data_IF_519687308967
#
_entry.id   IF_519687308967
#
_cell.length_a   1.000
_cell.length_b   1.000
_cell.length_c   1.000
_cell.angle_alpha   90.00
_cell.angle_beta   90.00
_cell.angle_gamma   90.00
#
_symmetry.space_group_name_H-M   'P 1'
#
loop_
_entity.id
_entity.type
_entity.pdbx_description
1 polymer ?
#
# COMPACT_ATOMS: atom_id res chain seq x y z
N UNK A 1 -7.44 -8.60 -8.06
CA UNK A 1 -7.16 -8.09 -9.28
C UNK A 1 -5.98 -8.63 -9.67
N UNK A 2 -5.06 -8.49 -9.10
CA UNK A 2 -3.36 -8.63 -8.92
C UNK A 2 -3.02 -10.14 -8.67
N UNK A 3 -4.19 -10.84 -8.02
CA UNK A 3 -3.51 -12.20 -8.05
C UNK A 3 -4.21 -12.65 -9.47
N UNK A 4 -5.57 -12.61 -10.07
CA UNK A 4 -6.01 -12.35 -11.66
C UNK A 4 -4.61 -12.54 -12.25
N UNK A 5 -3.83 -11.25 -12.49
CA UNK A 5 -2.74 -10.78 -12.94
C UNK A 5 -1.59 -11.95 -13.13
N UNK A 6 -1.50 -12.41 -11.50
CA UNK A 6 -0.59 -13.41 -11.53
C UNK A 6 -0.51 -14.89 -11.89
N UNK A 7 -1.99 -15.06 -11.66
CA UNK A 7 -2.36 -16.13 -12.15
C UNK A 7 -2.28 -16.68 -13.92
N UNK A 8 -2.89 -15.57 -14.47
CA UNK A 8 -2.93 -15.02 -15.90
C UNK A 8 -1.31 -15.22 -16.28
N UNK A 9 -0.32 -14.23 -15.73
CA UNK A 9 1.48 -14.39 -16.24
C UNK A 9 1.79 -15.99 -16.06
N UNK A 10 1.00 -16.57 -14.79
CA UNK A 10 1.73 -18.11 -14.67
C UNK A 10 1.23 -19.21 -15.42
N UNK A 11 0.14 -18.59 -16.25
CA UNK A 11 -0.79 -19.48 -17.05
C UNK A 11 -0.01 -19.29 -18.14
N UNK A 12 0.46 -17.69 -19.03
CA UNK A 12 1.04 -17.84 -20.48
C UNK A 12 2.38 -17.62 -20.04
N UNK A 13 3.10 -17.40 -18.98
CA UNK A 13 4.69 -17.93 -19.48
C UNK A 13 4.53 -19.66 -19.55
N UNK A 14 3.86 -19.99 -18.81
CA UNK A 14 4.46 -21.51 -19.15
C UNK A 14 3.83 -22.35 -20.33
N UNK A 15 2.82 -21.51 -20.96
CA UNK A 15 2.04 -21.88 -22.29
C UNK A 15 3.22 -21.28 -23.51
N UNK A 16 3.88 -20.45 -22.93
CA UNK A 16 5.12 -19.63 -23.69
C UNK A 16 6.76 -20.29 -23.64
N UNK A 17 6.21 -21.32 -22.10
CA UNK A 17 7.71 -21.94 -22.58
C UNK A 17 7.79 -23.40 -22.77
N UNK A 18 6.30 -23.66 -22.99
CA UNK A 18 6.42 -25.28 -23.76
C UNK A 18 5.74 -24.84 -25.00
N UNK A 19 5.83 -23.72 -25.85
CA UNK A 19 5.60 -23.95 -27.04
C UNK A 19 7.15 -23.82 -27.91
N UNK A 20 8.04 -24.34 -27.77
CA UNK A 20 9.01 -24.40 -27.96
C UNK A 20 9.10 -25.05 -30.21
N UNK A 21 9.87 -25.08 -30.92
CA UNK A 21 10.33 -25.46 -31.97
C UNK A 21 10.56 -27.34 -32.20
N UNK A 22 10.25 -27.66 -32.33
CA UNK A 22 10.89 -29.09 -32.14
C UNK A 22 11.77 -29.41 -33.49
N UNK A 23 12.49 -29.39 -32.92
CA UNK A 23 14.52 -29.61 -33.26
C UNK A 23 14.50 -30.79 -33.43
N UNK A 24 15.58 -31.40 -34.59
CA UNK A 24 16.03 -32.85 -34.36
C UNK A 24 17.55 -32.76 -33.29
N UNK A 25 17.59 -33.97 -32.48
CA UNK A 25 19.11 -33.67 -31.55
C UNK A 25 19.91 -34.47 -32.14
N UNK A 26 19.38 -35.82 -32.53
CA UNK A 26 19.89 -36.83 -33.35
C UNK A 26 18.41 -37.84 -34.02
N UNK A 27 18.75 -39.04 -35.02
CA UNK A 27 17.91 -39.71 -35.99
C UNK A 27 17.03 -40.04 -34.90
N UNK A 28 15.64 -39.96 -35.21
CA UNK A 28 14.22 -40.03 -34.04
C UNK A 28 14.26 -39.32 -32.95
N UNK A 29 15.55 -38.62 -32.32
CA UNK A 29 15.54 -37.56 -31.03
C UNK A 29 14.94 -36.13 -31.66
N UNK A 30 13.97 -35.85 -30.95
CA UNK A 30 13.21 -34.46 -31.15
C UNK A 30 13.46 -34.03 -29.99
N UNK A 31 13.56 -32.44 -30.03
CA UNK A 31 13.56 -32.03 -28.57
C UNK A 31 12.70 -30.38 -28.86
N UNK A 32 11.91 -29.74 -27.85
CA UNK A 32 11.60 -28.13 -27.82
C UNK A 32 12.82 -27.31 -27.87
N UNK A 33 13.04 -26.42 -28.72
CA UNK A 33 14.14 -25.38 -28.61
C UNK A 33 13.41 -24.36 -28.88
N UNK A 34 13.82 -23.41 -27.63
CA UNK A 34 13.20 -22.21 -28.18
C UNK A 34 14.16 -21.13 -28.79
N UNK A 35 13.51 -20.17 -29.16
CA UNK A 35 13.95 -19.06 -30.23
C UNK A 35 14.19 -17.67 -29.11
N UNK A 36 15.15 -17.03 -29.62
CA UNK A 36 15.54 -15.83 -29.19
C UNK A 36 14.53 -14.91 -29.09
N UNK A 37 13.48 -14.62 -30.26
CA UNK A 37 12.40 -14.17 -30.30
C UNK A 37 11.04 -14.87 -28.68
N UNK A 38 10.97 -15.78 -28.46
CA UNK A 38 10.11 -16.47 -27.71
C UNK A 38 10.86 -15.77 -26.48
N UNK A 39 12.39 -15.84 -25.93
CA UNK A 39 13.04 -15.95 -24.86
C UNK A 39 13.17 -14.25 -24.39
N UNK A 40 12.98 -13.24 -25.86
CA UNK A 40 12.38 -11.81 -25.13
C UNK A 40 11.02 -11.63 -24.88
N UNK A 41 10.55 -12.34 -25.48
CA UNK A 41 8.57 -12.58 -24.81
C UNK A 41 8.61 -12.79 -23.79
N UNK A 42 9.01 -13.71 -23.05
CA UNK A 42 8.87 -14.31 -21.55
C UNK A 42 9.15 -13.16 -21.00
N UNK A 43 10.86 -12.68 -20.98
CA UNK A 43 11.09 -11.30 -20.29
C UNK A 43 9.98 -10.24 -20.57
N UNK A 44 9.75 -10.19 -21.42
CA UNK A 44 8.60 -9.05 -21.58
C UNK A 44 7.48 -9.45 -21.17
N UNK A 45 6.71 -10.61 -20.86
CA UNK A 45 5.88 -10.82 -20.14
C UNK A 45 5.90 -10.72 -18.98
N UNK A 46 6.97 -11.03 -18.26
CA UNK A 46 6.94 -10.97 -16.65
C UNK A 46 7.23 -9.03 -16.75
N UNK A 47 8.11 -8.39 -17.26
CA UNK A 47 8.09 -7.00 -17.23
C UNK A 47 6.79 -6.26 -17.18
N UNK A 48 5.79 -7.21 -17.98
CA UNK A 48 4.76 -6.12 -18.30
C UNK A 48 4.34 -6.72 -17.12
N UNK A 49 3.78 -8.13 -16.90
CA UNK A 49 3.10 -8.25 -15.39
C UNK A 49 3.14 -8.01 -14.03
N UNK A 50 4.73 -7.62 -14.11
CA UNK A 50 4.97 -6.91 -12.74
C UNK A 50 4.40 -5.39 -12.80
N UNK A 51 4.59 -4.70 -14.04
CA UNK A 51 4.02 -3.60 -14.16
C UNK A 51 2.88 -3.24 -14.01
N UNK A 52 1.96 -3.89 -14.23
CA UNK A 52 0.50 -4.43 -13.96
C UNK A 52 0.15 -4.24 -12.59
N UNK A 53 0.87 -5.39 -12.46
CA UNK A 53 0.43 -5.72 -10.69
C UNK A 53 1.14 -4.24 -9.94
N UNK A 54 1.93 -3.51 -10.21
CA UNK A 54 2.35 -2.45 -9.60
C UNK A 54 1.08 -1.21 -9.41
N UNK A 55 0.93 -1.12 -11.14
CA UNK A 55 -0.27 -0.38 -11.78
C UNK A 55 -1.84 -0.73 -10.79
N UNK A 56 -2.29 -1.65 -10.29
CA UNK A 56 -3.13 -2.30 -9.61
C UNK A 56 -2.83 -1.64 -8.51
N UNK A 57 -1.66 -2.34 -7.66
CA UNK A 57 -1.67 -1.80 -6.21
C UNK A 57 -1.70 -0.19 -6.07
N UNK A 58 -1.36 0.67 -6.70
CA UNK A 58 -1.34 1.79 -7.25
C UNK A 58 -2.90 2.38 -7.23
N UNK A 59 -3.39 2.15 -8.27
CA UNK A 59 -4.70 2.13 -8.45
C UNK A 59 -5.56 1.87 -6.74
N UNK A 60 -5.97 0.77 -6.03
CA UNK A 60 -6.07 0.44 -5.44
C UNK A 60 -5.68 1.59 -4.11
N UNK A 61 -5.14 1.68 -3.76
CA UNK A 61 -4.35 2.84 -3.08
C UNK A 61 -4.74 3.75 -3.25
N UNK A 62 -4.80 4.82 -4.25
CA UNK A 62 -5.35 6.04 -4.65
C UNK A 62 -7.28 5.89 -4.78
N UNK A 63 -7.62 4.74 -4.92
CA UNK A 63 -9.14 4.75 -4.59
C UNK A 63 -9.25 4.69 -3.02
N UNK A 64 -8.89 4.08 -2.23
CA UNK A 64 -8.90 4.52 -0.95
C UNK A 64 -8.54 5.57 -0.55
N UNK A 65 -7.25 5.94 -0.50
CA UNK A 65 -6.97 7.50 -0.17
C UNK A 65 -7.97 8.59 -0.58
N UNK A 66 -8.66 8.40 -2.32
CA UNK A 66 -9.56 9.60 -2.56
C UNK A 66 -11.23 9.39 -1.36
N UNK A 67 -11.15 7.99 -1.54
CA UNK A 67 -12.74 7.64 -0.38
C UNK A 67 -12.63 8.22 1.04
N UNK A 68 -11.20 7.86 1.43
CA UNK A 68 -11.20 8.44 3.02
C UNK A 68 -10.74 10.12 2.81
N UNK A 69 -10.24 10.42 2.17
CA UNK A 69 -9.87 11.93 2.31
C UNK A 69 -11.37 12.89 2.22
N UNK A 70 -12.34 12.27 0.90
CA UNK A 70 -13.80 12.92 1.33
C UNK A 70 -14.28 12.63 2.46
N UNK A 71 -14.18 11.68 3.29
CA UNK A 71 -14.93 11.34 4.82
C UNK A 71 -14.12 12.36 5.78
N UNK A 72 -12.78 12.51 5.24
CA UNK A 72 -12.29 13.10 6.00
C UNK A 72 -12.38 14.54 6.19
N UNK A 73 -12.21 15.47 4.92
CA UNK A 73 -12.85 16.86 4.58
C UNK A 73 -14.24 17.13 4.48
N UNK A 74 -15.16 15.91 4.58
CA UNK A 74 -16.64 16.06 4.76
C UNK A 74 -17.04 16.72 6.32
N UNK A 75 -17.62 17.65 5.97
CA UNK A 75 -18.44 18.56 7.50
C UNK A 75 -20.05 17.39 7.81
N UNK A 76 -20.40 16.95 7.03
CA UNK A 76 -21.46 16.27 7.11
C UNK A 76 -21.18 14.56 6.13
N UNK A 77 -20.68 13.73 7.30
CA UNK A 77 -20.29 12.32 7.02
C UNK A 77 -21.49 11.64 5.97
N UNK A 78 -22.79 12.02 6.78
CA UNK A 78 -24.51 11.31 6.80
C UNK A 78 -24.82 11.30 4.78
N UNK A 79 -23.88 12.83 4.08
CA UNK A 79 -24.68 13.18 3.17
C UNK A 79 -23.57 12.26 1.97
N UNK A 80 -22.69 11.50 2.44
CA UNK A 80 -21.93 10.93 1.20
C UNK A 80 -22.32 9.55 0.87
N UNK A 81 -23.26 10.05 -0.52
CA UNK A 81 -23.82 8.76 -1.15
C UNK A 81 -22.93 7.33 -1.60
N UNK A 82 -21.63 7.79 -2.02
CA UNK A 82 -20.80 6.62 -2.01
C UNK A 82 -19.33 7.11 -2.64
N UNK A 83 -18.32 7.12 -1.44
CA UNK A 83 -17.06 7.97 -1.18
C UNK A 83 -16.53 7.32 -1.97
N UNK A 84 -16.29 5.47 -1.68
CA UNK A 84 -15.80 4.71 -2.91
C UNK A 84 -16.10 4.61 -4.29
N UNK A 85 -17.31 4.37 -4.63
CA UNK A 85 -17.18 4.76 -5.92
C UNK A 85 -17.26 6.02 -6.70
N UNK A 86 -17.38 6.97 -6.08
CA UNK A 86 -17.05 7.95 -6.46
C UNK A 86 -15.43 8.69 -6.64
N UNK A 87 -14.84 7.99 -5.60
CA UNK A 87 -13.44 8.13 -5.96
C UNK A 87 -12.81 7.10 -6.95
N UNK A 88 -13.21 5.81 -6.98
CA UNK A 88 -13.04 5.72 -8.12
C UNK A 88 -13.31 5.58 -9.91
N UNK A 89 -14.38 5.90 -9.68
CA UNK A 89 -14.83 6.93 -10.95
C UNK A 89 -13.59 8.15 -11.20
N UNK A 90 -13.18 8.87 -10.31
CA UNK A 90 -11.98 9.59 -10.38
C UNK A 90 -11.12 9.36 -11.04
N UNK A 91 -10.27 8.59 -10.04
CA UNK A 91 -9.18 7.17 -10.91
C UNK A 91 -9.28 7.25 -11.80
N UNK A 92 -10.11 6.54 -12.13
CA UNK A 92 -10.27 5.70 -14.00
C UNK A 92 -10.33 7.02 -15.06
N UNK A 93 -11.33 8.29 -14.45
CA UNK A 93 -11.38 8.94 -15.37
C UNK A 93 -10.49 9.69 -15.70
N UNK A 94 -9.80 10.68 -14.72
CA UNK A 94 -8.70 11.30 -14.04
C UNK A 94 -7.45 11.35 -14.00
N UNK A 95 -7.08 10.06 -13.44
CA UNK A 95 -5.21 9.93 -12.51
C UNK A 95 -5.10 8.47 -12.88
N UNK A 96 -5.71 7.98 -13.98
CA UNK A 96 -4.95 6.29 -14.32
C UNK A 96 -3.74 6.85 -15.24
N UNK A 97 -3.67 7.68 -15.95
CA UNK A 97 -2.10 7.70 -15.91
C UNK A 97 -0.97 8.57 -15.28
N UNK A 98 -1.34 8.94 -14.43
CA UNK A 98 -0.52 9.28 -13.12
C UNK A 98 -0.18 8.03 -12.71
N UNK A 99 -0.73 7.39 -12.03
CA UNK A 99 -0.30 6.04 -11.69
C UNK A 99 0.04 4.79 -12.52
N UNK A 100 -0.47 4.80 -13.89
CA UNK A 100 0.52 3.76 -14.93
C UNK A 100 1.80 4.26 -14.96
N UNK A 101 1.77 5.69 -15.12
CA UNK A 101 2.88 6.08 -15.62
C UNK A 101 4.28 6.33 -14.06
N UNK A 102 3.78 6.46 -12.97
CA UNK A 102 4.76 6.13 -11.71
C UNK A 102 4.69 4.94 -11.30
N UNK A 103 3.98 4.05 -11.54
CA UNK A 103 4.23 2.11 -11.56
C UNK A 103 5.77 2.28 -12.47
N UNK A 104 5.49 2.39 -13.86
CA UNK A 104 6.22 2.48 -14.79
C UNK A 104 7.82 3.12 -14.29
N UNK A 105 7.93 3.99 -13.63
CA UNK A 105 8.91 4.83 -12.97
C UNK A 105 9.82 3.51 -12.01
N UNK A 106 8.82 3.69 -11.13
CA UNK A 106 8.90 2.94 -9.86
C UNK A 106 9.95 1.21 -10.30
N UNK A 107 9.15 0.55 -11.39
CA UNK A 107 9.56 -0.67 -12.78
C UNK A 107 11.11 -0.54 -12.86
N UNK A 108 11.08 0.77 -13.32
CA UNK A 108 12.71 1.11 -13.99
C UNK A 108 13.65 1.16 -13.20
N UNK A 109 12.99 2.04 -11.84
CA UNK A 109 14.47 2.30 -10.75
C UNK A 109 14.38 0.97 -9.92
N UNK A 110 13.39 -0.27 -10.02
CA UNK A 110 13.95 -1.43 -9.28
C UNK A 110 15.35 -1.67 -9.74
N UNK A 111 15.81 -2.13 -10.31
CA UNK A 111 17.34 -2.60 -10.10
C UNK A 111 17.82 -1.06 -9.83
N UNK A 112 18.14 -0.18 -9.43
CA UNK A 112 18.72 1.32 -8.18
C UNK A 112 18.66 0.68 -7.17
N UNK A 113 17.50 0.03 -6.99
CA UNK A 113 16.90 0.18 -5.41
C UNK A 113 17.86 -0.45 -4.80
N UNK A 114 18.05 -1.70 -5.39
CA UNK A 114 18.36 -2.86 -5.01
C UNK A 114 20.25 -2.78 -4.50
N UNK A 115 20.76 -1.76 -5.53
CA UNK A 115 22.40 -1.03 -4.79
C UNK A 115 22.28 0.22 -4.04
N UNK A 116 21.00 0.78 -4.02
CA UNK A 116 20.79 2.38 -3.22
C UNK A 116 19.63 1.87 -2.40
N UNK A 117 19.51 1.07 -1.65
CA UNK A 117 18.50 0.90 -0.71
C UNK A 117 17.98 1.94 -0.35
N UNK A 118 18.09 3.20 0.29
CA UNK A 118 17.87 3.99 1.05
C UNK A 118 16.81 5.12 -0.11
N UNK A 119 17.59 5.13 -1.22
CA UNK A 119 16.99 5.83 -2.55
C UNK A 119 15.31 4.74 -2.62
N UNK A 120 15.30 3.92 -3.08
CA UNK A 120 13.92 2.89 -3.35
C UNK A 120 13.10 3.22 -1.89
N UNK A 121 13.94 3.05 -0.86
CA UNK A 121 12.59 3.69 0.50
C UNK A 121 12.04 5.18 0.46
N UNK A 122 13.31 5.85 0.13
CA UNK A 122 12.52 7.08 -0.28
C UNK A 122 11.14 7.46 -1.22
N UNK A 123 11.92 6.44 -2.57
CA UNK A 123 11.01 6.93 -3.55
C UNK A 123 9.46 6.10 -3.03
N UNK A 124 9.49 4.81 -2.43
CA UNK A 124 8.17 4.28 -2.18
C UNK A 124 7.34 5.47 -1.24
N UNK A 125 8.01 5.95 0.15
CA UNK A 125 7.79 6.73 0.91
C UNK A 125 7.11 8.04 0.35
N UNK A 126 7.39 8.84 -0.87
CA UNK A 126 7.32 9.86 -1.52
C UNK A 126 5.92 9.58 -2.04
N UNK A 127 5.95 8.29 -3.55
CA UNK A 127 5.46 8.03 -4.53
C UNK A 127 3.80 7.78 -3.71
N UNK A 128 3.97 7.09 -2.62
CA UNK A 128 2.73 6.71 -1.37
C UNK A 128 1.72 7.90 -1.21
N UNK A 129 2.80 8.61 -0.49
CA UNK A 129 1.82 10.24 -0.32
C UNK A 129 1.71 11.17 -1.26
N UNK A 130 2.43 10.94 -2.44
CA UNK A 130 1.71 11.52 -3.66
C UNK A 130 0.28 11.15 -4.06
N UNK A 131 -0.24 9.98 -4.36
CA UNK A 131 -1.09 9.47 -4.19
C UNK A 131 -2.18 10.01 -3.54
N UNK A 132 -2.43 9.86 -2.28
CA UNK A 132 -3.05 10.08 -0.81
C UNK A 132 -2.99 12.30 -1.67
N UNK A 133 -1.60 13.25 -2.16
CA UNK A 133 -1.78 14.19 -2.14
C UNK A 133 -2.58 14.65 -3.80
N UNK A 134 -2.55 13.14 -4.92
CA UNK A 134 -3.74 13.76 -5.81
C UNK A 134 -4.53 13.69 -5.48
N UNK A 135 -5.24 12.76 -4.52
CA UNK A 135 -6.52 12.42 -4.38
C UNK A 135 -7.54 13.40 -3.73
N UNK A 136 -6.54 14.17 -2.73
CA UNK A 136 -7.01 15.51 -2.30
C UNK A 136 -6.68 16.62 -3.12
N UNK A 137 -6.24 17.04 -3.83
CA UNK A 137 -6.14 18.24 -4.96
C UNK A 137 -6.35 18.18 -6.00
N UNK A 138 -6.40 17.07 -6.32
CA UNK A 138 -6.65 16.79 -8.00
C UNK A 138 -5.29 16.97 -8.97
N UNK A 139 -4.10 17.47 -8.75
CA UNK A 139 -3.07 17.93 -9.30
C UNK A 139 -2.15 16.33 -9.65
N UNK A 140 -1.88 16.86 -10.98
CA UNK A 140 -0.61 15.58 -11.67
C UNK A 140 0.19 15.02 -10.72
N UNK A 141 1.03 13.82 -10.80
CA UNK A 141 1.80 13.21 -10.01
C UNK A 141 3.48 14.20 -9.76
N UNK A 142 4.24 15.01 -10.89
CA UNK A 142 5.18 15.47 -10.36
C UNK A 142 4.70 16.83 -9.05
N UNK A 143 3.19 17.00 -9.64
CA UNK A 143 2.97 18.22 -8.60
C UNK A 143 3.16 17.76 -7.33
N UNK A 144 1.90 16.47 -6.88
CA UNK A 144 1.66 16.27 -5.73
C UNK A 144 2.87 15.65 -5.24
N UNK A 145 3.79 14.91 -6.09
CA UNK A 145 5.20 14.40 -5.64
C UNK A 145 6.16 15.51 -4.76
N UNK A 146 6.52 16.26 -5.45
CA UNK A 146 7.02 17.47 -4.94
C UNK A 146 7.11 17.84 -3.93
N UNK A 147 5.17 17.68 -3.77
CA UNK A 147 4.95 18.40 -2.34
C UNK A 147 4.54 17.29 -1.13
N UNK A 148 4.69 15.94 -1.72
CA UNK A 148 4.87 14.86 -0.99
C UNK A 148 6.09 14.90 -0.42
N UNK A 149 7.38 15.52 -1.16
CA UNK A 149 8.62 15.32 -0.70
C UNK A 149 8.88 16.59 0.50
N UNK A 150 8.24 17.70 0.09
CA UNK A 150 8.32 18.54 1.04
C UNK A 150 7.79 18.22 2.42
N UNK A 151 6.82 17.82 2.44
CA UNK A 151 6.17 17.25 3.94
C UNK A 151 6.37 16.43 4.23
N UNK A 152 7.34 15.05 4.03
CA UNK A 152 7.46 14.37 4.14
C UNK A 152 8.97 14.47 5.11
N UNK A 153 9.75 15.44 4.43
CA UNK A 153 11.18 15.91 4.41
C UNK A 153 10.92 16.88 6.09
N UNK A 154 9.66 17.67 6.04
CA UNK A 154 9.32 18.94 7.32
C UNK A 154 9.09 18.07 8.72
N UNK A 155 8.66 16.45 8.06
CA UNK A 155 7.82 15.52 9.35
C UNK A 155 8.48 14.03 9.51
N UNK A 156 9.71 14.10 8.63
CA UNK A 156 10.49 12.89 8.69
C UNK A 156 10.45 11.80 9.76
N UNK A 157 10.59 12.30 10.66
CA UNK A 157 10.70 11.37 12.08
C UNK A 157 9.04 10.90 12.66
N UNK A 158 8.15 11.76 12.66
CA UNK A 158 6.97 11.62 13.15
C UNK A 158 5.72 10.47 12.00
N UNK A 159 6.54 10.97 10.55
CA UNK A 159 5.56 10.27 9.68
C UNK A 159 6.28 9.14 9.55
N UNK A 160 7.59 8.62 9.43
CA UNK A 160 8.40 7.31 10.04
C UNK A 160 8.38 6.46 11.22
N UNK A 161 8.22 7.25 12.27
CA UNK A 161 8.04 6.65 13.46
C UNK A 161 6.28 5.87 13.51
N UNK A 162 5.56 6.18 12.83
CA UNK A 162 3.83 6.20 12.54
C UNK A 162 3.62 4.86 11.84
N UNK A 163 4.68 4.77 10.24
CA UNK A 163 4.62 3.93 9.13
C UNK A 163 5.24 3.00 9.82
N UNK A 164 6.07 2.86 10.47
CA UNK A 164 6.79 1.84 11.22
C UNK A 164 5.88 0.92 12.29
N UNK A 165 5.44 2.02 13.32
CA UNK A 165 4.18 1.37 14.40
C UNK A 165 2.97 0.84 13.74
N UNK A 166 2.43 1.08 12.56
CA UNK A 166 1.48 0.62 12.12
C UNK A 166 1.69 -0.46 11.03
N UNK A 167 2.60 -0.59 10.35
CA UNK A 167 3.40 -1.56 9.90
C UNK A 167 3.47 -2.97 10.42
N UNK A 168 4.05 -2.63 12.00
CA UNK A 168 3.86 -3.60 12.87
C UNK A 168 2.74 -4.04 13.69
N UNK A 169 2.11 -3.02 13.67
CA UNK A 169 0.26 -3.72 14.09
C UNK A 169 -0.07 -4.78 13.86
N UNK A 170 0.10 -3.97 12.44
CA UNK A 170 -0.84 -4.62 10.95
C UNK A 170 -0.71 -5.98 10.66
N UNK A 171 0.99 -5.76 10.70
CA UNK A 171 2.08 -7.09 10.70
C UNK A 171 1.89 -8.71 11.34
N UNK A 172 1.40 -8.18 13.03
CA UNK A 172 0.63 -8.73 14.48
C UNK A 172 -0.78 -9.30 13.80
N UNK A 173 -1.71 -8.40 13.37
CA UNK A 173 -2.83 -8.70 13.09
C UNK A 173 -3.02 -9.81 12.04
N UNK A 174 -2.12 -9.79 10.98
CA UNK A 174 -1.63 -10.91 9.76
C UNK A 174 -1.76 -11.97 10.30
N UNK A 175 -0.18 -12.39 11.12
CA UNK A 175 0.42 -13.07 11.21
C UNK A 175 -0.71 -14.20 12.73
N UNK A 176 -1.46 -13.40 13.35
CA UNK A 176 -2.60 -13.86 14.20
C UNK A 176 -3.93 -14.69 13.49
N UNK A 177 -4.24 -14.06 12.23
CA UNK A 177 -4.87 -14.87 11.48
C UNK A 177 -4.60 -16.01 10.94
N UNK A 178 -3.47 -15.85 10.51
CA UNK A 178 -2.72 -17.05 9.70
C UNK A 178 -2.52 -18.11 10.82
N UNK A 179 -2.23 -18.03 12.04
CA UNK A 179 -1.85 -19.40 13.20
C UNK A 179 -3.24 -19.33 13.51
N UNK A 180 -4.08 -18.76 13.76
CA UNK A 180 -5.62 -19.12 14.12
C UNK A 180 -5.83 -20.28 13.05
N UNK A 181 -6.18 -19.64 12.26
CA UNK A 181 -6.50 -20.45 10.75
C UNK A 181 -5.87 -21.60 11.06
N UNK A 182 -4.25 -22.00 11.38
CA UNK A 182 -3.65 -23.31 10.73
C UNK A 182 -3.90 -24.18 12.07
N UNK A 183 -4.42 -23.18 13.15
CA UNK A 183 -4.75 -24.22 14.79
C UNK A 183 -6.37 -24.64 14.61
N UNK A 184 -7.14 -23.97 13.92
CA UNK A 184 -8.63 -24.50 13.70
C UNK A 184 -8.22 -26.01 12.81
N UNK A 185 -7.19 -25.92 11.67
CA UNK A 185 -7.00 -27.09 11.09
C UNK A 185 -6.60 -27.94 11.58
N UNK A 186 -5.85 -27.37 12.40
CA UNK A 186 -4.90 -28.65 12.98
C UNK A 186 -5.81 -29.81 14.21
N UNK A 187 -6.62 -28.54 15.09
CA UNK A 187 -7.58 -29.30 15.70
C UNK A 187 -8.34 -29.99 14.65
N UNK A 188 -9.00 -29.89 14.12
CA UNK A 188 -10.04 -30.33 13.19
C UNK A 188 -9.68 -31.79 12.03
N UNK A 189 -8.51 -31.90 11.74
CA UNK A 189 -7.77 -32.48 11.39
C UNK A 189 -6.69 -33.90 12.05
N UNK A 190 -6.59 -33.26 13.28
CA UNK A 190 -5.55 -33.88 14.35
C UNK A 190 -7.11 -34.74 14.95
N UNK A 191 -7.79 -34.99 14.73
CA UNK A 191 -8.92 -35.87 15.23
C UNK A 191 -9.29 -37.37 13.82
N UNK A 192 -8.65 -37.31 12.84
CA UNK A 192 -8.30 -38.48 12.06
C UNK A 192 -7.44 -38.29 11.89
N UNK A 193 -6.57 -39.47 12.62
CA UNK A 193 -5.35 -39.65 12.25
C UNK A 193 -4.93 -40.75 11.22
N UNK A 194 -5.57 -40.85 10.33
CA UNK A 194 -5.37 -41.97 9.17
C UNK A 194 -4.96 -41.71 8.54
N UNK A 195 -4.46 -40.03 7.58
CA UNK A 195 -4.82 -39.85 6.49
C UNK A 195 -3.07 -39.78 6.06
N UNK A 196 -2.65 -40.03 4.95
CA UNK A 196 -1.49 -39.58 4.35
C UNK A 196 -0.45 -38.50 4.74
N UNK A 197 0.60 -38.44 4.61
CA UNK A 197 1.51 -36.96 5.59
C UNK A 197 1.70 -36.01 4.13
N UNK A 198 1.41 -36.50 2.75
CA UNK A 198 1.69 -35.40 1.57
C UNK A 198 0.33 -35.18 1.68
N UNK A 199 -0.40 -36.02 1.98
CA UNK A 199 -2.13 -34.62 1.90
C UNK A 199 -2.28 -33.98 2.70
N UNK A 200 -2.05 -34.26 4.07
CA UNK A 200 -1.90 -33.35 5.30
C UNK A 200 -0.80 -32.14 4.95
N UNK A 201 0.37 -32.06 4.70
CA UNK A 201 1.38 -31.01 3.85
C UNK A 201 0.62 -30.01 2.99
N UNK A 202 -0.30 -30.59 2.10
CA UNK A 202 -1.14 -29.79 0.86
C UNK A 202 -1.99 -29.24 1.40
N UNK A 203 -2.99 -29.35 2.08
CA UNK A 203 -3.96 -29.18 2.46
C UNK A 203 -3.58 -27.89 4.03
N UNK A 204 -2.16 -28.05 4.69
CA UNK A 204 -2.15 -27.02 5.16
C UNK A 204 -1.26 -25.93 4.52
N UNK A 205 -0.49 -26.56 3.57
CA UNK A 205 0.49 -25.35 2.69
C UNK A 205 -0.83 -24.40 2.12
N UNK A 206 -1.72 -25.18 1.52
CA UNK A 206 -2.77 -24.43 1.03
C UNK A 206 -3.88 -22.89 1.94
N UNK A 207 -4.21 -24.00 2.93
CA UNK A 207 -4.91 -23.15 4.84
C UNK A 207 -3.97 -21.47 4.55
N UNK A 208 -2.59 -22.18 4.52
CA UNK A 208 -1.46 -21.16 4.98
C UNK A 208 -1.40 -20.14 3.69
N UNK A 209 -1.68 -20.69 2.60
CA UNK A 209 -1.30 -19.08 1.60
C UNK A 209 -2.99 -18.82 1.51
N UNK A 210 -3.80 -19.43 1.68
CA UNK A 210 -5.23 -18.67 1.40
C UNK A 210 -5.44 -17.91 2.63
N UNK A 211 -4.97 -18.15 3.77
CA UNK A 211 -5.19 -16.98 5.19
C UNK A 211 -4.65 -16.18 4.96
N UNK A 212 -3.31 -16.16 4.50
CA UNK A 212 -2.09 -15.20 4.39
C UNK A 212 -2.52 -14.30 3.33
N UNK A 213 -3.14 -14.58 2.17
CA UNK A 213 -4.06 -13.78 1.10
C UNK A 213 -4.87 -12.94 1.57
N UNK A 214 -5.95 -13.52 2.41
CA UNK A 214 -7.03 -12.60 2.83
C UNK A 214 -6.56 -11.81 3.78
N UNK A 215 -5.60 -12.23 5.08
CA UNK A 215 -5.16 -11.08 5.74
C UNK A 215 -4.32 -10.02 4.99
N UNK A 216 -3.25 -10.35 4.42
CA UNK A 216 -2.66 -9.38 3.28
C UNK A 216 -3.79 -8.46 2.60
N UNK A 217 -4.70 -8.59 1.90
CA UNK A 217 -5.41 -8.05 1.15
C UNK A 217 -6.16 -7.19 2.31
N UNK A 218 -7.04 -7.48 3.34
CA UNK A 218 -8.01 -7.41 3.97
C UNK A 218 -7.01 -6.05 4.90
N UNK A 219 -5.86 -5.87 5.78
CA UNK A 219 -5.29 -5.57 6.14
C UNK A 219 -4.57 -4.19 5.46
N UNK A 220 -4.24 -3.98 3.63
CA UNK A 220 -3.55 -3.53 2.83
C UNK A 220 -4.67 -2.45 3.44
N UNK A 221 -6.29 -2.16 2.78
CA UNK A 221 -6.85 -1.37 3.36
C UNK A 221 -6.65 -0.49 4.76
N UNK A 222 -6.41 -1.00 5.62
CA UNK A 222 -5.70 -0.40 6.48
C UNK A 222 -5.00 0.51 6.77
N UNK A 223 -3.84 -0.47 6.33
CA UNK A 223 -2.61 0.34 5.97
C UNK A 223 -2.92 1.75 5.14
N UNK A 224 -3.55 1.61 4.28
CA UNK A 224 -4.03 2.92 3.31
C UNK A 224 -4.68 3.98 3.91
N UNK A 225 -5.64 3.58 4.53
CA UNK A 225 -6.66 4.34 5.40
C UNK A 225 -6.20 5.17 6.29
N UNK A 226 -5.27 4.22 7.31
CA UNK A 226 -4.35 5.13 8.46
C UNK A 226 -3.00 5.95 7.18
N UNK A 227 -2.64 5.49 6.43
CA UNK A 227 -1.50 7.01 5.87
C UNK A 227 -2.45 8.11 5.52
N UNK A 228 -3.57 7.69 4.49
CA UNK A 228 -4.52 8.77 4.29
C UNK A 228 -5.18 9.62 5.41
N UNK A 229 -5.37 8.98 6.46
CA UNK A 229 -6.20 9.87 7.58
C UNK A 229 -5.17 10.77 8.51
N UNK A 230 -3.87 9.82 8.44
CA UNK A 230 -2.32 11.06 8.69
C UNK A 230 -2.25 11.57 8.28
N UNK A 231 -1.99 11.87 6.71
CA UNK A 231 -1.58 12.76 5.68
C UNK A 231 -3.05 13.64 6.27
N UNK A 232 -3.69 13.40 5.75
CA UNK A 232 -5.08 14.74 5.75
C UNK A 232 -4.70 15.32 6.90
N UNK A 233 -4.29 14.36 8.77
CA UNK A 233 -4.05 15.75 9.66
C UNK A 233 -3.10 16.08 9.41
N UNK A 234 -1.98 15.99 9.02
CA UNK A 234 -0.75 16.89 8.70
C UNK A 234 -1.47 18.28 7.88
N UNK A 235 -1.93 17.64 6.38
CA UNK A 235 -2.38 18.60 5.85
C UNK A 235 -3.23 19.55 6.48
N UNK A 236 -4.36 19.18 7.31
CA UNK A 236 -5.08 20.05 8.09
C UNK A 236 -4.51 20.63 8.97
N UNK A 237 -3.14 20.44 9.41
CA UNK A 237 -2.89 21.10 10.90
C UNK A 237 -1.81 22.45 10.02
N UNK A 238 -1.73 22.43 8.88
CA UNK A 238 -0.89 23.40 7.63
C UNK A 238 -1.99 24.03 7.14
N UNK A 239 -3.35 24.14 6.67
CA UNK A 239 -4.18 24.78 6.34
C UNK A 239 -5.13 25.71 7.18
N UNK A 240 -5.16 24.86 8.40
CA UNK A 240 -6.16 25.46 9.44
C UNK A 240 -5.37 25.48 10.68
N UNK A 241 -5.75 26.54 11.67
CA UNK A 241 -5.57 27.02 13.05
C UNK A 241 -6.22 26.85 13.84
N UNK A 242 -7.25 26.56 13.70
CA UNK A 242 -8.23 26.33 14.92
C UNK A 242 -9.21 27.11 14.83
N UNK A 243 -9.13 28.35 14.77
CA UNK A 243 -9.92 29.69 14.43
C UNK A 243 -10.34 30.57 13.55
N UNK A 244 -9.62 30.82 12.82
CA UNK A 244 -10.36 31.95 11.42
C UNK A 244 -10.85 30.36 10.85
N UNK A 245 -9.83 29.37 10.36
CA UNK A 245 -10.35 28.20 9.89
C UNK A 245 -10.46 27.05 11.17
N UNK A 246 -11.56 26.66 11.08
CA UNK A 246 -11.10 25.49 12.21
C UNK A 246 -10.92 24.14 11.54
N UNK A 247 -10.63 23.19 12.39
CA UNK A 247 -9.69 21.86 11.61
C UNK A 247 -11.07 21.10 11.03
N UNK A 248 -10.93 20.06 9.51
CA UNK A 248 -11.73 19.01 9.79
C UNK A 248 -11.83 18.11 9.92
N UNK A 249 -10.86 17.76 11.08
CA UNK A 249 -10.62 16.56 11.95
C UNK A 249 -11.97 16.26 12.39
N UNK A 250 -11.93 15.23 12.77
CA UNK A 250 -13.08 14.68 14.11
C UNK A 250 -12.64 15.13 15.47
N UNK A 251 -13.80 15.62 16.39
CA UNK A 251 -13.24 15.35 17.90
C UNK A 251 -12.42 15.05 18.67
N UNK A 252 -12.91 13.72 18.48
CA UNK A 252 -11.93 12.51 18.95
C UNK A 252 -10.60 12.47 18.62
N UNK A 253 -10.44 12.60 17.61
CA UNK A 253 -9.25 12.46 17.34
C UNK A 253 -8.45 14.17 17.52
N UNK A 254 -9.18 15.25 17.65
CA UNK A 254 -8.51 16.65 17.95
C UNK A 254 -8.01 16.58 19.14
N UNK A 255 -8.97 15.60 19.91
CA UNK A 255 -8.99 15.39 21.84
C UNK A 255 -7.95 14.75 22.16
N UNK A 256 -7.64 13.73 20.96
CA UNK A 256 -6.56 12.89 21.39
C UNK A 256 -4.89 12.81 20.85
N UNK A 257 -5.18 14.16 19.99
CA UNK A 257 -3.62 14.64 19.82
C UNK A 257 -3.15 15.45 20.59
N UNK A 258 -4.28 16.89 21.11
CA UNK A 258 -4.20 17.53 22.18
C UNK A 258 -3.61 16.94 23.34
N UNK A 259 -4.27 15.83 23.83
CA UNK A 259 -3.90 14.84 25.06
C UNK A 259 -2.47 14.95 25.28
N UNK A 260 -2.24 14.05 23.65
CA UNK A 260 -0.45 13.76 23.14
C UNK A 260 0.17 14.42 23.25
N UNK A 261 0.05 16.00 22.50
CA UNK A 261 0.86 16.77 22.58
C UNK A 261 1.06 17.21 24.20
N UNK A 262 0.42 17.84 25.18
CA UNK A 262 0.02 18.01 26.58
C UNK A 262 1.02 17.38 27.24
N UNK A 263 0.60 15.79 27.03
CA UNK A 263 1.91 14.38 28.01
C UNK A 263 3.17 15.06 27.40
N UNK A 264 3.82 15.22 25.73
CA UNK A 264 4.85 15.90 25.15
C UNK A 264 6.00 17.09 25.69
N UNK A 265 4.80 17.64 26.40
CA UNK A 265 5.11 18.99 26.84
C UNK A 265 5.66 18.84 28.54
N UNK A 266 5.21 18.06 29.06
CA UNK A 266 5.39 17.87 30.38
C UNK A 266 6.35 16.76 30.21
N UNK A 267 6.66 16.07 29.81
CA UNK A 267 7.48 15.38 29.57
C UNK A 267 9.20 15.92 29.09
N UNK A 268 9.92 16.55 30.20
CA UNK A 268 11.63 17.18 30.24
C UNK A 268 12.43 16.76 29.43
N UNK A 269 12.16 15.29 28.74
CA UNK A 269 13.28 14.81 27.74
C UNK A 269 12.92 15.29 26.34
N UNK A 270 12.07 15.87 26.32
CA UNK A 270 11.42 16.58 25.09
C UNK A 270 11.23 17.32 24.52
N UNK A 271 11.58 18.53 25.73
CA UNK A 271 11.81 19.82 26.09
C UNK A 271 12.74 20.44 24.61
N UNK A 272 13.88 20.07 24.08
CA UNK A 272 14.46 20.45 23.67
C UNK A 272 14.17 20.23 21.77
N UNK A 273 13.06 19.17 21.77
CA UNK A 273 12.91 19.22 20.25
C UNK A 273 11.56 19.75 20.40
N UNK A 274 10.61 19.76 20.73
CA UNK A 274 9.48 20.86 20.65
C UNK A 274 10.22 22.54 20.38
N UNK A 275 11.28 22.94 21.10
CA UNK A 275 11.93 24.47 20.55
C UNK A 275 11.93 24.22 19.21
N UNK A 276 12.01 23.12 17.94
CA UNK A 276 12.35 23.23 16.71
C UNK A 276 10.80 23.56 15.85
N UNK A 277 9.89 22.15 16.60
CA UNK A 277 8.54 21.75 15.85
C UNK A 277 7.62 23.47 16.04
N UNK A 278 7.71 24.29 15.33
CA UNK A 278 7.01 25.33 14.95
C UNK A 278 5.57 24.96 14.67
N UNK A 279 4.87 23.80 15.33
CA UNK A 279 3.38 23.21 14.42
C UNK A 279 2.73 24.22 15.27
N UNK A 280 1.95 25.33 14.30
CA UNK A 280 1.21 26.16 14.55
C UNK A 280 -0.45 26.19 14.75
N UNK A 281 -0.15 24.92 16.08
CA UNK A 281 -1.39 24.84 16.38
C UNK A 281 -1.83 26.14 17.70
N UNK A 282 -2.58 27.11 17.53
CA UNK A 282 -2.51 27.65 18.78
C UNK A 282 -2.92 27.27 19.86
N UNK A 283 -3.13 27.78 21.08
CA UNK A 283 -3.54 27.35 21.91
C UNK A 283 -4.57 27.30 22.24
N UNK A 284 -5.65 26.22 22.39
CA UNK A 284 -6.76 26.42 22.58
C UNK A 284 -7.36 27.15 23.82
N UNK A 285 -8.07 28.29 23.42
CA UNK A 285 -8.71 28.85 24.34
C UNK A 285 -10.13 28.28 25.19
N UNK A 286 -9.35 27.56 26.08
CA UNK A 286 -10.94 27.46 27.14
C UNK A 286 -12.45 28.47 26.77
N UNK A 287 -13.29 27.69 26.55
CA UNK A 287 -14.57 28.88 26.93
C UNK A 287 -15.71 28.00 26.02
#
# INVERSE_FOLDING_TARGET
>A
MAFLTLGLLAFTTYFMYSSGVLTELKPDFLYYKQNTAMQCAMIFNIFIAVWIIMSIFGVQYMVISGAVTKWYWSKNKRSLESPICSSARLVFKYHLGSVVFESLITLIALPINMFIGAFGFCLRIVSKNAYVLIAMHGKPFYKSGKKAAKVVSQNASSILSINFVGDFILGIAQGTIVQLSVLITLILTGFSADAPWFFLVVVYSIVVFVSFFVAFTCFSIFEAAVDTIFLCFCEDSLLNNGMERPYAMSRDLMEFVDHSMRVWKQDERFAPIMQGMDMGCAPISEA
#
